data_IF_436524133285
#
_entry.id   IF_436524133285
#
_cell.length_a   1.000
_cell.length_b   1.000
_cell.length_c   1.000
_cell.angle_alpha   90.00
_cell.angle_beta   90.00
_cell.angle_gamma   90.00
#
_symmetry.space_group_name_H-M   'P 1'
#
loop_
_entity.id
_entity.type
_entity.pdbx_description
1 polymer ?
#
# COMPACT_ATOMS: atom_id res chain seq x y z
N UNK A 1 12.19 18.23 -14.99
CA UNK A 1 13.35 18.23 -14.14
C UNK A 1 13.57 16.59 -13.41
N UNK A 2 12.62 16.14 -13.19
CA UNK A 2 13.13 14.48 -12.55
C UNK A 2 13.95 13.71 -13.63
N UNK A 3 12.92 13.87 -14.53
CA UNK A 3 13.20 13.22 -15.75
C UNK A 3 14.84 13.29 -16.48
N UNK A 4 14.89 14.62 -16.56
CA UNK A 4 16.83 14.85 -16.53
C UNK A 4 17.45 14.70 -15.87
N UNK A 5 16.98 14.76 -14.24
CA UNK A 5 17.91 14.45 -13.26
C UNK A 5 18.35 13.29 -13.26
N UNK A 6 17.58 11.84 -13.38
CA UNK A 6 17.47 10.66 -13.75
C UNK A 6 18.07 10.02 -14.93
N UNK A 7 18.14 11.00 -15.71
CA UNK A 7 19.12 10.89 -16.89
C UNK A 7 20.70 11.19 -17.28
N UNK A 8 20.44 11.91 -16.18
CA UNK A 8 22.13 13.08 -16.05
C UNK A 8 22.81 12.47 -14.78
N UNK A 9 22.11 11.23 -13.86
CA UNK A 9 23.10 10.75 -12.79
C UNK A 9 23.28 8.78 -12.86
N UNK A 10 23.90 8.55 -12.71
CA UNK A 10 24.18 7.22 -12.67
C UNK A 10 24.23 6.77 -11.57
N UNK A 11 23.18 5.86 -10.97
CA UNK A 11 22.99 5.08 -9.89
C UNK A 11 22.99 4.14 -9.34
N UNK A 12 23.58 3.09 -10.37
CA UNK A 12 24.49 1.82 -10.42
C UNK A 12 23.34 0.89 -10.50
N UNK A 13 21.72 1.13 -10.96
CA UNK A 13 20.77 0.32 -11.53
C UNK A 13 20.07 1.33 -12.56
N UNK A 14 19.24 0.18 -13.42
CA UNK A 14 18.30 0.18 -14.46
C UNK A 14 17.10 0.78 -13.98
N UNK A 15 17.14 2.35 -14.65
CA UNK A 15 15.77 3.17 -14.01
C UNK A 15 15.10 3.39 -15.69
N UNK A 16 13.87 2.93 -15.17
CA UNK A 16 12.71 3.01 -16.13
C UNK A 16 12.18 4.13 -16.15
N UNK A 17 11.09 4.54 -16.56
CA UNK A 17 10.47 5.95 -16.78
C UNK A 17 9.10 5.70 -17.51
N UNK A 18 7.52 5.90 -16.73
CA UNK A 18 6.51 5.28 -17.24
C UNK A 18 6.12 7.14 -16.97
N UNK A 19 6.16 7.99 -18.31
CA UNK A 19 5.94 9.48 -17.90
C UNK A 19 4.20 9.49 -18.42
N UNK A 20 3.65 10.11 -17.08
CA UNK A 20 2.41 11.15 -17.03
C UNK A 20 2.18 11.94 -17.23
N UNK A 21 3.27 13.13 -17.96
CA UNK A 21 2.97 14.67 -18.07
C UNK A 21 1.90 14.90 -19.18
N UNK A 22 1.14 13.96 -19.36
CA UNK A 22 0.02 14.11 -20.40
C UNK A 22 -1.23 14.04 -19.41
N UNK A 23 -1.35 13.37 -18.34
CA UNK A 23 -2.48 13.27 -17.56
C UNK A 23 -2.07 12.20 -16.29
N UNK A 24 -2.42 12.57 -15.24
CA UNK A 24 -2.01 12.58 -14.16
C UNK A 24 -3.44 11.08 -13.68
N UNK A 25 -2.51 10.05 -13.88
CA UNK A 25 -3.73 8.62 -13.89
C UNK A 25 -3.67 7.98 -12.25
N UNK A 26 -3.31 8.74 -12.05
CA UNK A 26 -3.49 8.56 -10.43
C UNK A 26 -2.53 7.05 -9.57
N UNK A 27 -2.91 6.47 -8.60
CA UNK A 27 -1.50 5.78 -8.08
C UNK A 27 -1.65 4.50 -8.71
N UNK A 28 -3.56 4.18 -8.83
CA UNK A 28 -3.76 2.82 -9.45
C UNK A 28 -3.17 3.03 -11.47
N UNK A 29 -3.46 3.76 -11.77
CA UNK A 29 -3.54 4.04 -13.48
C UNK A 29 -2.30 4.11 -13.44
N UNK A 30 -1.23 4.61 -12.60
CA UNK A 30 0.41 5.12 -12.86
C UNK A 30 0.91 3.72 -12.80
N UNK A 31 0.44 3.05 -12.06
CA UNK A 31 1.03 1.36 -11.80
C UNK A 31 0.72 0.33 -13.07
N UNK A 32 -0.95 0.53 -13.71
CA UNK A 32 -1.37 -0.08 -14.72
C UNK A 32 -0.54 0.60 -16.21
N UNK A 33 -0.20 1.96 -16.35
CA UNK A 33 0.63 1.98 -17.17
C UNK A 33 1.69 2.05 -17.64
N UNK A 34 2.66 1.64 -16.31
CA UNK A 34 4.25 1.16 -15.77
C UNK A 34 4.11 -0.27 -16.22
N UNK A 35 3.04 -1.45 -16.29
CA UNK A 35 2.88 -2.66 -16.08
C UNK A 35 4.28 -3.29 -17.44
N UNK A 36 4.29 -2.13 -18.63
CA UNK A 36 4.89 -2.72 -19.62
C UNK A 36 6.98 -2.56 -19.12
N UNK A 37 6.96 -2.06 -18.42
CA UNK A 37 8.33 -1.75 -17.88
C UNK A 37 8.34 -3.18 -17.17
N UNK A 38 7.66 -3.46 -16.73
CA UNK A 38 7.59 -4.73 -15.16
C UNK A 38 8.71 -6.20 -15.54
N UNK A 39 9.14 -6.67 -15.13
CA UNK A 39 9.02 -8.63 -14.76
C UNK A 39 7.54 -8.98 -14.40
N UNK A 40 6.10 -9.22 -15.09
CA UNK A 40 5.34 -9.65 -14.81
C UNK A 40 5.52 -11.37 -13.75
N UNK A 41 6.01 -11.95 -14.31
CA UNK A 41 6.50 -13.10 -13.97
C UNK A 41 6.80 -13.13 -11.77
N UNK A 42 7.50 -12.11 -11.66
CA UNK A 42 7.80 -12.30 -10.56
C UNK A 42 6.89 -10.67 -9.87
N UNK A 43 6.59 -10.88 -8.56
CA UNK A 43 6.07 -10.32 -8.11
C UNK A 43 6.90 -8.62 -8.01
N UNK A 44 5.92 -8.06 -7.71
CA UNK A 44 6.70 -6.56 -7.93
C UNK A 44 5.92 -5.72 -6.61
N UNK A 45 7.32 -4.96 -6.04
CA UNK A 45 7.16 -3.99 -4.85
C UNK A 45 6.65 -2.61 -5.37
N UNK A 46 5.85 -2.14 -4.91
CA UNK A 46 5.33 -0.88 -5.07
C UNK A 46 5.42 -0.32 -4.24
N UNK A 47 5.98 0.97 -3.95
CA UNK A 47 6.80 2.07 -3.35
C UNK A 47 6.37 3.32 -3.52
N UNK A 48 5.68 4.21 -2.58
CA UNK A 48 5.39 5.28 -2.41
C UNK A 48 6.57 6.65 -2.67
N UNK A 49 7.03 7.11 -3.34
CA UNK A 49 8.49 7.75 -3.93
C UNK A 49 8.57 8.88 -2.12
N UNK A 50 7.70 9.15 -1.75
CA UNK A 50 7.70 10.33 -0.80
C UNK A 50 7.79 9.86 0.90
N UNK A 51 7.52 8.37 1.04
CA UNK A 51 7.83 7.62 1.85
C UNK A 51 8.93 6.93 2.24
N UNK A 52 9.67 7.90 3.40
CA UNK A 52 10.76 7.06 4.40
C UNK A 52 9.92 6.00 5.59
N UNK A 53 11.13 5.37 5.31
CA UNK A 53 10.44 4.24 6.96
C UNK A 53 11.86 3.57 7.27
N UNK A 54 11.60 2.70 8.22
CA UNK A 54 12.32 1.76 8.76
C UNK A 54 11.80 -0.01 8.33
N UNK A 55 11.04 0.30 6.93
CA UNK A 55 11.00 -0.94 6.82
C UNK A 55 12.59 -1.83 5.54
N UNK A 56 12.28 -3.07 5.96
CA UNK A 56 13.18 -4.23 5.13
C UNK A 56 12.79 -4.32 4.20
N UNK A 57 12.77 -3.94 3.06
CA UNK A 57 12.39 -4.13 1.98
C UNK A 57 12.27 -4.90 0.89
N UNK A 58 13.65 -5.77 1.07
CA UNK A 58 13.72 -7.44 1.04
C UNK A 58 12.46 -8.08 1.93
N UNK A 59 13.03 -8.03 3.29
CA UNK A 59 12.23 -9.33 4.18
C UNK A 59 10.72 -9.32 3.61
N UNK A 60 10.17 -7.84 3.28
CA UNK A 60 8.69 -7.84 3.07
C UNK A 60 8.58 -8.56 1.41
N UNK A 61 9.35 -8.08 0.32
CA UNK A 61 9.40 -8.91 -0.56
C UNK A 61 9.58 -10.41 -0.46
N UNK A 62 10.60 -10.69 0.32
CA UNK A 62 10.73 -12.14 0.36
C UNK A 62 9.53 -13.12 1.24
N UNK A 63 8.43 -12.24 2.13
CA UNK A 63 7.12 -12.72 2.41
C UNK A 63 6.48 -12.87 1.63
N UNK A 64 6.42 -11.60 0.55
CA UNK A 64 5.10 -12.09 -0.52
C UNK A 64 5.41 -12.99 -1.34
N UNK A 65 6.85 -13.40 -1.32
CA UNK A 65 7.29 -14.45 -2.41
C UNK A 65 6.50 -15.82 -1.54
N UNK A 66 6.85 -15.93 -0.59
CA UNK A 66 6.15 -16.85 0.11
C UNK A 66 4.76 -17.05 0.29
N UNK A 67 4.25 -15.69 0.54
CA UNK A 67 2.83 -15.68 0.69
C UNK A 67 1.65 -16.13 -0.39
N UNK A 68 2.55 -15.62 -1.98
CA UNK A 68 2.03 -16.17 -3.20
C UNK A 68 1.99 -17.64 -3.07
N UNK A 69 2.79 -18.45 -2.68
CA UNK A 69 2.68 -19.92 -2.65
C UNK A 69 2.07 -20.68 -1.36
N UNK A 70 2.13 -19.97 -0.47
CA UNK A 70 1.69 -20.79 1.30
C UNK A 70 -0.07 -20.39 1.49
N UNK A 71 0.24 -19.29 1.06
CA UNK A 71 -1.59 -18.57 1.18
C UNK A 71 -2.36 -17.76 -0.18
N UNK A 72 -1.45 -18.45 -1.09
CA UNK A 72 -2.53 -18.12 -2.61
C UNK A 72 -2.44 -16.03 -2.22
N UNK A 73 -1.63 -15.28 -2.09
CA UNK A 73 -2.13 -14.41 -2.10
C UNK A 73 -1.45 -13.44 -3.29
N UNK A 74 -2.49 -12.71 -4.10
CA UNK A 74 -2.12 -11.90 -5.04
C UNK A 74 -1.45 -10.42 -4.82
N UNK A 75 -1.68 -10.25 -3.64
CA UNK A 75 -1.02 -8.83 -3.20
C UNK A 75 -0.59 -8.89 -1.98
N UNK A 76 0.17 -8.19 -0.93
CA UNK A 76 0.92 -8.14 0.26
C UNK A 76 0.74 -6.85 0.40
N UNK A 77 0.03 -6.00 1.08
CA UNK A 77 -0.14 -5.02 1.95
C UNK A 77 0.51 -5.16 2.84
N UNK A 78 1.88 -3.49 3.44
CA UNK A 78 2.56 -3.24 4.44
C UNK A 78 1.49 -2.33 4.88
N UNK A 79 1.02 -2.94 6.61
CA UNK A 79 0.10 -2.28 7.04
C UNK A 79 0.80 -1.99 9.06
N UNK A 80 -0.01 -1.24 9.64
CA UNK A 80 1.13 -0.89 10.97
C UNK A 80 -0.64 -0.27 11.88
N UNK A 81 -0.11 -0.43 13.16
CA UNK A 81 -1.28 -0.37 14.31
C UNK A 81 -1.04 1.69 14.62
N UNK A 82 -0.38 2.13 13.54
CA UNK A 82 -0.71 3.98 13.30
C UNK A 82 -1.58 4.35 13.87
N UNK A 83 -1.61 5.42 14.21
CA UNK A 83 -3.42 6.35 14.42
C UNK A 83 -3.13 6.96 13.65
N UNK A 84 -4.60 7.01 12.73
CA UNK A 84 -4.72 7.92 11.09
C UNK A 84 -6.33 8.05 11.22
N UNK A 85 -6.88 8.52 10.43
CA UNK A 85 -8.62 8.67 10.47
C UNK A 85 -9.32 7.65 9.18
N UNK A 86 -8.11 6.86 8.70
CA UNK A 86 -8.44 6.03 7.44
C UNK A 86 -7.37 4.59 7.94
N UNK A 87 -8.80 3.65 7.70
CA UNK A 87 -8.22 2.22 8.17
C UNK A 87 -8.46 1.11 6.81
N UNK A 88 -7.71 0.50 6.84
CA UNK A 88 -8.32 -0.99 6.08
C UNK A 88 -8.64 -1.85 6.91
N UNK A 89 -9.89 -2.65 6.79
CA UNK A 89 -10.75 -3.46 7.27
C UNK A 89 -9.86 -5.19 6.83
N UNK A 90 -9.84 -5.70 8.18
CA UNK A 90 -9.08 -7.14 7.92
C UNK A 90 -9.84 -8.36 8.34
N UNK A 91 -9.83 -9.35 7.80
CA UNK A 91 -10.58 -10.01 8.51
C UNK A 91 -9.42 -11.28 9.51
N UNK A 92 -10.00 -12.16 10.15
CA UNK A 92 -9.08 -12.89 11.38
C UNK A 92 -7.73 -13.58 10.40
N UNK A 93 -7.86 -13.80 8.82
CA UNK A 93 -7.10 -14.78 8.14
C UNK A 93 -6.05 -13.11 7.25
N UNK A 94 -6.43 -12.50 8.26
CA UNK A 94 -5.69 -10.46 7.31
C UNK A 94 -5.78 -11.01 6.26
N UNK A 95 -7.11 -10.86 5.61
CA UNK A 95 -7.53 -10.80 4.57
C UNK A 95 -7.81 -9.37 3.98
N UNK A 96 -7.91 -8.34 3.09
CA UNK A 96 -8.50 -6.90 2.89
C UNK A 96 -10.05 -6.95 2.80
N UNK A 97 -10.83 -7.29 3.58
CA UNK A 97 -12.00 -6.91 3.28
C UNK A 97 -13.33 -5.29 3.53
N UNK A 98 -12.15 -4.27 3.38
CA UNK A 98 -12.96 -3.10 3.23
C UNK A 98 -12.07 -2.10 4.04
N UNK A 99 -12.74 -0.55 3.75
CA UNK A 99 -11.65 0.54 4.45
C UNK A 99 -12.54 1.06 5.44
N UNK A 100 -11.97 2.09 6.62
CA UNK A 100 -13.63 2.81 6.81
C UNK A 100 -12.53 4.36 7.14
N UNK A 101 -13.29 5.35 7.24
CA UNK A 101 -12.69 6.31 7.77
C UNK A 101 -13.49 6.80 9.15
N UNK A 102 -12.60 6.95 10.19
CA UNK A 102 -13.18 6.97 11.52
C UNK A 102 -13.96 7.98 11.88
N UNK A 103 -13.20 9.65 11.14
CA UNK A 103 -14.27 10.35 11.56
C UNK A 103 -15.39 10.86 11.02
N UNK A 104 -15.69 9.60 9.74
CA UNK A 104 -16.74 10.42 9.03
C UNK A 104 -18.02 9.43 9.32
N UNK A 105 -17.36 8.17 9.77
CA UNK A 105 -17.87 6.92 10.24
C UNK A 105 -17.84 6.19 8.51
N UNK A 106 -17.85 6.72 7.63
CA UNK A 106 -17.52 5.80 6.11
C UNK A 106 -17.29 4.52 6.07
N UNK A 107 -17.51 3.56 5.59
CA UNK A 107 -17.53 2.05 5.58
C UNK A 107 -17.30 2.05 4.27
N UNK A 108 -16.33 1.37 3.21
CA UNK A 108 -16.34 0.76 2.12
C UNK A 108 -15.81 -0.37 1.97
N UNK A 109 -16.81 -1.51 1.33
CA UNK A 109 -16.28 -2.82 1.45
C UNK A 109 -17.40 -3.48 -0.01
N UNK A 110 -16.72 -4.49 -0.21
CA UNK A 110 -17.65 -5.23 -1.39
C UNK A 110 -18.69 -6.24 -0.95
N UNK A 111 -18.00 -6.38 0.87
CA UNK A 111 -19.20 -7.25 2.11
C UNK A 111 -20.40 -6.59 2.65
N UNK A 112 -21.23 -6.87 1.76
CA UNK A 112 -22.58 -6.32 2.50
C UNK A 112 -23.06 -6.22 4.02
N UNK A 113 -22.19 -7.29 4.27
CA UNK A 113 -22.03 -7.47 6.19
C UNK A 113 -21.23 -6.51 6.43
N UNK A 114 -20.05 -5.71 6.23
CA UNK A 114 -19.54 -4.75 6.62
C UNK A 114 -20.05 -3.34 6.78
N UNK A 115 -21.58 -2.67 5.83
CA UNK A 115 -21.86 -1.75 5.49
C UNK A 115 -22.97 -1.47 6.92
N UNK A 116 -23.13 -2.24 7.41
CA UNK A 116 -23.70 -1.67 8.71
C UNK A 116 -23.03 -1.20 10.23
N UNK A 117 -21.89 -1.65 9.76
CA UNK A 117 -21.01 -1.91 11.33
C UNK A 117 -20.50 -0.34 11.23
N UNK A 118 -20.28 0.20 12.45
CA UNK A 118 -19.61 1.42 12.59
C UNK A 118 -18.04 1.52 13.08
N UNK A 119 -16.97 1.69 13.06
CA UNK A 119 -15.47 1.55 12.80
C UNK A 119 -14.98 3.29 14.40
N UNK A 120 -14.67 2.41 15.33
CA UNK A 120 -13.94 3.94 15.99
C UNK A 120 -12.46 3.58 15.73
N UNK A 121 -12.19 5.41 15.90
CA UNK A 121 -10.69 4.89 16.26
C UNK A 121 -10.16 4.02 17.12
N UNK A 122 -8.94 3.01 16.74
CA UNK A 122 -8.12 2.24 18.04
C UNK A 122 -8.01 2.96 19.25
N UNK A 123 -8.26 2.20 20.03
CA UNK A 123 -7.67 3.33 21.31
C UNK A 123 -6.65 3.22 21.66
N UNK A 124 -5.45 2.28 21.10
CA UNK A 124 -4.49 1.58 21.75
C UNK A 124 -3.30 1.66 21.04
N UNK A 125 -1.71 1.78 21.32
CA UNK A 125 -0.75 1.41 20.79
C UNK A 125 -0.43 -0.39 20.34
N UNK A 126 -1.32 -1.11 20.95
CA UNK A 126 -1.12 -2.13 20.96
C UNK A 126 -1.69 -2.98 20.35
N UNK A 127 -1.79 -3.87 19.53
CA UNK A 127 -2.42 -5.30 18.53
C UNK A 127 -3.83 -5.73 18.92
N UNK A 128 -3.61 -5.63 20.24
CA UNK A 128 -5.27 -6.26 20.70
C UNK A 128 -6.20 -5.17 20.49
N UNK A 129 -6.28 -3.65 20.83
CA UNK A 129 -6.98 -2.31 20.47
C UNK A 129 -7.74 -2.39 19.57
N UNK A 130 -7.05 -3.07 18.19
CA UNK A 130 -7.37 -2.93 16.99
C UNK A 130 -8.43 -3.73 16.29
N UNK A 131 -8.98 -4.84 16.89
CA UNK A 131 -10.28 -5.28 16.71
C UNK A 131 -11.65 -5.17 17.10
N UNK A 132 -12.09 -5.00 16.02
CA UNK A 132 -13.56 -4.20 16.51
C UNK A 132 -14.78 -5.09 15.36
N UNK A 133 -15.74 -5.99 15.77
CA UNK A 133 -16.79 -6.70 15.36
C UNK A 133 -15.95 -7.80 14.58
N UNK A 134 -15.07 -8.14 14.57
CA UNK A 134 -14.64 -9.79 14.72
C UNK A 134 -13.76 -9.23 13.59
N UNK A 135 -13.38 -7.80 13.21
CA UNK A 135 -12.41 -7.66 12.22
C UNK A 135 -11.02 -6.55 12.69
N UNK A 136 -10.10 -6.71 12.26
CA UNK A 136 -8.71 -5.80 12.49
C UNK A 136 -8.83 -4.34 11.76
N UNK A 137 -8.37 -3.59 12.35
CA UNK A 137 -7.75 -2.26 11.74
C UNK A 137 -6.82 -1.59 11.91
N UNK A 138 -6.28 -1.64 10.49
CA UNK A 138 -4.90 -1.49 10.34
C UNK A 138 -4.54 0.33 9.39
N UNK A 139 -3.71 0.52 9.38
CA UNK A 139 -2.98 2.08 8.72
C UNK A 139 -2.43 1.44 7.25
N UNK A 140 -2.18 1.23 6.25
CA UNK A 140 -2.02 1.46 5.07
C UNK A 140 -0.82 2.68 5.13
N UNK A 141 0.69 1.84 4.84
CA UNK A 141 1.91 2.49 4.60
C UNK A 141 2.38 3.20 3.16
N UNK A 142 1.01 2.83 2.14
CA UNK A 142 1.93 2.92 0.91
C UNK A 142 3.10 2.31 0.44
N UNK A 143 3.14 1.12 0.85
CA UNK A 143 4.12 -0.03 0.16
C UNK A 143 4.00 -1.46 0.28
N UNK A 144 3.58 -2.05 -1.24
CA UNK A 144 2.60 -3.06 -1.12
C UNK A 144 3.74 -3.84 -2.03
N UNK A 145 3.44 -4.81 -2.56
CA UNK A 145 3.85 -6.14 -3.43
C UNK A 145 2.74 -6.77 -3.99
N UNK A 146 2.54 -6.90 -5.51
CA UNK A 146 1.67 -7.36 -5.83
C UNK A 146 2.10 -8.08 -6.97
N UNK A 147 1.55 -9.24 -7.17
CA UNK A 147 1.45 -10.51 -8.20
C UNK A 147 1.28 -9.91 -9.45
N UNK A 148 1.47 -11.06 -10.47
CA UNK A 148 0.74 -11.13 -12.22
C UNK A 148 -0.74 -10.99 -12.05
N UNK A 149 -1.20 -11.54 -11.25
CA UNK A 149 -2.91 -11.85 -11.30
C UNK A 149 -3.12 -10.12 -11.35
N UNK A 150 -2.98 -9.70 -9.96
CA UNK A 150 -2.93 -8.27 -9.93
C UNK A 150 -3.12 -7.05 -11.56
N UNK A 151 -2.24 -7.49 -12.16
CA UNK A 151 -1.47 -6.77 -13.56
C UNK A 151 -2.60 -7.42 -14.44
N UNK A 152 -2.73 -8.43 -14.24
CA UNK A 152 -3.82 -8.54 -15.38
C UNK A 152 -5.09 -8.39 -15.34
N UNK A 153 -6.30 -8.22 -14.01
CA UNK A 153 -7.39 -7.39 -13.89
C UNK A 153 -7.03 -6.23 -13.68
N UNK A 154 -6.14 -5.19 -13.14
CA UNK A 154 -6.04 -3.88 -14.02
C UNK A 154 -6.51 -4.02 -15.37
N UNK A 155 -5.88 -4.47 -16.64
CA UNK A 155 -6.22 -4.18 -17.88
C UNK A 155 -8.06 -4.18 -17.88
N UNK A 156 -8.46 -4.58 -17.11
CA UNK A 156 -10.50 -4.16 -17.14
C UNK A 156 -10.43 -2.91 -16.70
N UNK A 157 -9.47 -2.48 -15.42
CA UNK A 157 -10.20 -1.28 -14.99
C UNK A 157 -9.59 0.15 -16.12
N UNK A 158 -10.59 1.16 -15.81
CA UNK A 158 -10.31 2.35 -16.75
C UNK A 158 -8.81 2.82 -16.62
N UNK A 159 -8.23 3.81 -17.12
CA UNK A 159 -7.02 4.52 -17.12
C UNK A 159 -6.66 4.93 -16.27
N UNK A 160 -7.52 5.99 -15.52
CA UNK A 160 -7.38 6.64 -14.29
C UNK A 160 -8.19 6.04 -13.30
N UNK A 161 -7.46 5.79 -12.19
CA UNK A 161 -8.03 5.37 -11.15
C UNK A 161 -7.04 5.12 -9.48
N UNK A 162 -7.99 5.25 -8.50
CA UNK A 162 -6.85 5.02 -7.17
C UNK A 162 -6.30 3.61 -6.95
N UNK A 163 -5.48 3.48 -6.44
CA UNK A 163 -4.77 2.14 -6.26
C UNK A 163 -6.28 1.33 -4.98
N UNK A 164 -6.60 1.64 -4.38
CA UNK A 164 -7.17 2.03 -3.13
C UNK A 164 -8.92 1.01 -3.45
N UNK A 165 -9.17 2.23 -4.45
CA UNK A 165 -10.85 1.56 -5.11
C UNK A 165 -10.51 -0.07 -6.09
N UNK A 166 -9.40 0.33 -6.08
CA UNK A 166 -8.91 -1.61 -7.13
C UNK A 166 -8.98 -2.55 -5.90
N UNK A 167 -7.90 -2.45 -4.59
CA UNK A 167 -8.12 -3.39 -3.74
C UNK A 167 -9.51 -3.30 -3.14
N UNK A 168 -10.32 -2.50 -3.10
CA UNK A 168 -11.64 -2.37 -2.43
C UNK A 168 -12.52 -3.40 -3.44
N UNK A 169 -12.86 -2.74 -5.00
CA UNK A 169 -13.35 -3.39 -6.42
C UNK A 169 -13.38 -5.13 -5.89
N UNK A 170 -12.16 -5.47 -5.58
CA UNK A 170 -11.51 -7.11 -6.11
C UNK A 170 -11.07 -7.66 -4.82
N UNK A 171 -11.45 -7.01 -3.85
CA UNK A 171 -11.26 -8.17 -2.77
C UNK A 171 -11.53 -9.16 -2.27
N UNK A 172 -13.11 -9.34 -3.23
CA UNK A 172 -14.04 -10.71 -3.35
C UNK A 172 -13.06 -11.21 -4.24
N UNK A 173 -12.61 -11.21 -5.19
CA UNK A 173 -12.14 -12.32 -6.67
C UNK A 173 -10.54 -11.99 -6.59
N UNK A 174 -10.28 -11.49 -5.75
CA UNK A 174 -8.04 -11.32 -5.56
C UNK A 174 -7.94 -11.34 -3.80
N UNK A 175 -6.79 -12.25 -3.60
CA UNK A 175 -6.52 -12.15 -2.23
C UNK A 175 -5.66 -11.15 -2.00
N UNK A 176 -5.96 -10.21 -1.00
CA UNK A 176 -5.36 -9.42 -0.57
C UNK A 176 -4.59 -9.42 1.00
N UNK A 177 -3.62 -9.86 1.41
CA UNK A 177 -3.26 -10.26 2.88
C UNK A 177 -2.40 -8.54 3.20
N UNK A 178 -2.71 -8.69 4.57
CA UNK A 178 -1.83 -7.25 5.34
C UNK A 178 -0.84 -7.99 5.93
N UNK A 179 0.53 -7.60 6.17
CA UNK A 179 1.72 -7.76 6.87
C UNK A 179 1.87 -6.59 7.81
N UNK A 180 1.86 -6.85 8.58
CA UNK A 180 1.44 -6.08 10.03
C UNK A 180 3.35 -5.88 10.38
N UNK A 181 3.65 -4.55 10.45
CA UNK A 181 4.90 -4.44 10.92
C UNK A 181 4.44 -3.26 12.20
N UNK A 182 4.55 -3.71 13.27
CA UNK A 182 4.24 -2.97 14.86
C UNK A 182 4.90 -2.01 14.94
N UNK A 183 6.41 -2.31 15.14
CA UNK A 183 7.25 -1.10 15.17
C UNK A 183 7.65 -0.13 13.53
N UNK A 184 6.84 0.46 12.94
CA UNK A 184 6.68 0.82 11.99
C UNK A 184 6.85 2.16 12.17
N UNK A 185 8.10 2.43 11.73
CA UNK A 185 8.54 4.33 11.87
C UNK A 185 8.10 4.76 10.50
N UNK A 186 7.47 5.19 10.16
CA UNK A 186 6.49 6.07 8.81
C UNK A 186 6.80 7.69 8.65
N UNK A 187 7.55 8.29 7.48
CA UNK A 187 7.18 9.49 7.63
C UNK A 187 6.99 9.74 5.99
N UNK A 188 5.86 10.77 6.05
CA UNK A 188 5.18 11.44 4.44
C UNK A 188 6.12 12.86 4.39
N UNK A 189 6.70 12.83 3.47
CA UNK A 189 7.53 14.13 3.14
C UNK A 189 7.39 14.55 1.53
N UNK A 190 5.93 14.18 1.09
CA UNK A 190 5.30 15.03 0.34
C UNK A 190 5.40 16.23 0.58
N UNK A 191 5.32 17.28 1.63
CA UNK A 191 5.04 18.37 1.72
C UNK A 191 6.65 19.28 2.25
N UNK A 192 6.24 20.47 1.64
CA UNK A 192 7.72 21.48 1.97
C UNK A 192 8.26 21.57 3.24
N UNK A 193 6.61 22.12 4.13
CA UNK A 193 7.32 21.61 5.92
C UNK A 193 7.89 20.53 6.18
N UNK A 194 7.78 19.24 5.77
CA UNK A 194 8.52 18.67 6.25
C UNK A 194 9.49 17.99 5.79
N UNK A 195 10.40 18.47 4.66
CA UNK A 195 11.61 18.63 4.27
C UNK A 195 12.41 18.62 5.68
N UNK A 196 12.39 19.88 6.33
CA UNK A 196 13.17 20.33 7.46
C UNK A 196 13.31 18.39 8.99
N UNK A 197 12.35 18.09 8.75
CA UNK A 197 11.92 16.99 9.96
C UNK A 197 12.60 15.42 8.86
N UNK A 198 13.02 15.74 7.54
CA UNK A 198 13.05 14.38 6.82
C UNK A 198 14.63 13.82 6.96
N UNK A 199 15.43 15.14 7.02
CA UNK A 199 17.17 14.72 7.45
C UNK A 199 16.71 13.94 8.72
N UNK A 200 16.47 14.50 10.05
CA UNK A 200 16.51 14.60 10.91
C UNK A 200 15.74 13.19 11.00
N UNK A 201 14.99 12.66 10.09
CA UNK A 201 14.41 11.17 10.56
C UNK A 201 14.92 10.20 9.77
N UNK A 202 15.61 10.31 8.72
CA UNK A 202 16.57 9.96 7.50
C UNK A 202 17.77 9.41 9.13
N UNK A 203 18.40 10.23 9.73
CA UNK A 203 19.74 9.87 10.14
C UNK A 203 18.90 8.86 11.46
N UNK A 204 17.56 9.05 12.10
CA UNK A 204 17.26 8.23 13.16
C UNK A 204 17.16 6.83 12.11
N UNK A 205 16.63 6.62 11.14
CA UNK A 205 16.67 5.14 10.56
C UNK A 205 18.61 4.70 10.02
N UNK A 206 19.22 5.29 10.16
CA UNK A 206 20.44 5.10 9.65
C UNK A 206 20.89 4.87 8.21
N UNK A 207 19.96 6.39 7.78
CA UNK A 207 20.41 6.28 6.29
C UNK A 207 21.36 7.82 6.40
#
# INVERSE_FOLDING_TARGET
QIIEYLQQNDFGTDIRISNESEMLLDTGGGIKKAVSLFNTNEPVLIHNVDILSNVDLRALYDYACEAETTQKADAVLLVSPRKTKRYLIFDKAMRLVGWTNTDTGEVKSPYETLHNLTFTQPYNDTNIANEQHGYTLFAFSGIHIVGRKVFETMNECPEKFPIMDFYLKYAKDLHFVGKVKNDLKLMDVGKLDTLSEADAFAQQLGY
#
